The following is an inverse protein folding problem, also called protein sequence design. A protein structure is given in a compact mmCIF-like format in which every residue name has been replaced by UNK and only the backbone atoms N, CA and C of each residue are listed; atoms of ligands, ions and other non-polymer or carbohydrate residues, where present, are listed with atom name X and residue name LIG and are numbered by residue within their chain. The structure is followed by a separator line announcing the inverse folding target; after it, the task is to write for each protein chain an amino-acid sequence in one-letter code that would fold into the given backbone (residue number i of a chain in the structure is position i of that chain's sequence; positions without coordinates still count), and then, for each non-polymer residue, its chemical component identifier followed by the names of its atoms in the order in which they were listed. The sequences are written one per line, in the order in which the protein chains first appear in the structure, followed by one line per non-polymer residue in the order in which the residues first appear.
data_IF_212836697375
#
_entry.id   IF_212836697375
#
_cell.length_a   1.000
_cell.length_b   1.000
_cell.length_c   1.000
_cell.angle_alpha   90.00
_cell.angle_beta   90.00
_cell.angle_gamma   90.00
#
_symmetry.space_group_name_H-M   'P 1'
#
loop_
_entity.id
_entity.type
_entity.pdbx_description
1 polymer ?
#
# COMPACT_ATOMS: atom_id res chain seq x y z
N UNK A 1 -1.34 7.53 26.55
CA UNK A 1 -1.62 6.45 25.48
C UNK A 1 -1.00 7.82 24.27
N UNK A 2 -0.09 7.39 23.30
CA UNK A 2 -0.15 8.01 22.23
C UNK A 2 -1.06 8.00 21.39
N UNK A 3 -1.64 8.72 21.85
CA UNK A 3 -2.99 9.79 20.50
C UNK A 3 -2.42 10.26 20.09
N UNK A 4 -0.73 10.67 19.88
CA UNK A 4 -0.44 11.24 18.70
C UNK A 4 -0.88 11.55 17.37
N UNK A 5 -1.68 12.22 17.39
CA UNK A 5 -2.32 12.63 15.70
C UNK A 5 -2.70 11.58 14.46
N UNK A 6 -3.84 11.08 15.10
CA UNK A 6 -4.07 9.92 14.17
C UNK A 6 -4.03 10.28 12.67
N UNK A 7 -4.18 11.55 12.28
CA UNK A 7 -4.28 12.35 11.31
C UNK A 7 -2.64 12.81 10.65
N UNK A 8 -1.79 13.04 11.13
CA UNK A 8 -0.31 13.26 11.00
C UNK A 8 0.18 11.87 10.47
N UNK A 9 -0.29 10.70 11.69
CA UNK A 9 0.29 9.20 11.69
C UNK A 9 -0.55 8.52 10.13
N UNK A 10 -1.43 8.93 9.69
CA UNK A 10 -2.24 8.58 8.50
C UNK A 10 -1.18 9.15 7.10
N UNK A 11 -0.70 10.75 7.55
CA UNK A 11 -0.05 11.33 6.62
C UNK A 11 0.93 10.66 6.02
N UNK A 12 1.78 10.60 7.34
CA UNK A 12 3.14 9.81 7.59
C UNK A 12 2.80 8.24 6.87
N UNK A 13 2.27 7.45 6.79
CA UNK A 13 2.09 6.42 6.22
C UNK A 13 1.72 6.07 4.73
N UNK A 14 0.48 7.16 4.73
CA UNK A 14 0.17 6.92 3.09
C UNK A 14 1.60 7.62 2.32
N UNK A 15 2.36 8.94 2.89
CA UNK A 15 3.29 9.23 2.01
C UNK A 15 4.31 8.07 2.18
N UNK A 16 4.98 7.45 2.91
CA UNK A 16 5.54 5.73 2.89
C UNK A 16 5.53 5.51 1.62
N UNK A 17 4.05 5.10 1.84
CA UNK A 17 3.54 3.58 1.00
C UNK A 17 3.70 4.69 -0.64
N UNK A 18 2.95 5.59 -0.82
CA UNK A 18 3.26 6.66 -2.06
C UNK A 18 4.57 6.60 -2.47
N UNK A 19 5.50 6.74 -1.91
CA UNK A 19 6.93 6.87 -2.18
C UNK A 19 7.39 5.40 -2.55
N UNK A 20 6.72 4.40 -1.18
CA UNK A 20 7.51 2.91 -2.33
C UNK A 20 6.60 2.73 -3.01
N UNK A 21 5.64 2.82 -3.52
CA UNK A 21 4.89 2.41 -4.88
C UNK A 21 5.52 3.23 -6.14
N UNK A 22 6.07 4.36 -5.92
CA UNK A 22 6.47 5.15 -7.39
C UNK A 22 7.82 4.61 -7.31
N UNK A 23 8.72 4.54 -6.54
CA UNK A 23 10.27 3.29 -6.35
C UNK A 23 9.80 2.09 -6.89
N UNK A 24 8.97 1.37 -6.83
CA UNK A 24 8.59 -0.21 -7.60
C UNK A 24 8.35 0.01 -9.06
N UNK A 25 7.49 1.14 -9.27
CA UNK A 25 7.03 1.47 -10.42
C UNK A 25 8.58 1.92 -11.50
N UNK A 26 8.94 2.96 -10.78
CA UNK A 26 10.58 3.06 -11.30
C UNK A 26 11.44 1.61 -11.76
N UNK A 27 11.85 0.98 -10.85
CA UNK A 27 11.64 -0.44 -10.77
C UNK A 27 11.56 -1.28 -12.17
N UNK A 28 10.59 -1.07 -11.72
CA UNK A 28 9.47 -2.31 -12.82
C UNK A 28 9.74 -1.51 -14.66
N UNK A 29 9.73 -0.30 -14.51
CA UNK A 29 9.85 0.46 -15.53
C UNK A 29 11.25 -0.10 -16.07
N UNK A 30 12.76 0.16 -15.50
CA UNK A 30 14.21 -0.08 -15.41
C UNK A 30 14.08 -1.36 -15.82
N UNK A 31 13.43 -2.46 -15.72
CA UNK A 31 13.33 -3.66 -15.50
C UNK A 31 13.18 -3.98 -17.15
N UNK A 32 11.93 -3.68 -17.80
CA UNK A 32 11.31 -3.48 -18.83
C UNK A 32 12.14 -2.95 -19.56
N UNK A 33 12.77 -1.92 -19.54
CA UNK A 33 13.80 -1.58 -20.77
C UNK A 33 14.95 -2.18 -20.83
N UNK A 34 15.29 -3.10 -20.11
CA UNK A 34 16.15 -4.22 -19.97
C UNK A 34 16.07 -5.66 -21.28
N UNK A 35 14.72 -5.66 -21.44
CA UNK A 35 14.18 -6.71 -22.42
C UNK A 35 14.72 -7.93 -22.44
N UNK A 36 15.05 -8.16 -21.21
CA UNK A 36 14.87 -9.79 -20.94
C UNK A 36 13.82 -10.88 -20.72
N UNK A 37 13.58 -11.81 -20.81
CA UNK A 37 12.57 -12.93 -20.75
C UNK A 37 12.30 -13.19 -19.40
N UNK A 38 13.17 -12.70 -18.25
CA UNK A 38 12.60 -13.18 -16.90
C UNK A 38 12.45 -11.97 -16.25
N UNK A 39 12.68 -10.64 -16.83
CA UNK A 39 12.41 -9.23 -16.16
C UNK A 39 11.30 -8.97 -16.30
N UNK A 40 10.42 -9.31 -17.20
CA UNK A 40 8.69 -9.02 -17.56
C UNK A 40 7.82 -9.62 -16.42
N UNK A 41 8.02 -10.79 -15.91
CA UNK A 41 7.15 -11.55 -14.46
C UNK A 41 7.70 -10.39 -13.45
N UNK A 42 8.83 -10.03 -13.05
CA UNK A 42 8.80 -9.82 -11.92
C UNK A 42 9.14 -8.18 -12.03
N UNK A 43 8.81 -7.54 -13.26
CA UNK A 43 8.39 -6.11 -13.21
C UNK A 43 7.07 -5.93 -12.85
N UNK A 44 6.09 -7.10 -13.51
CA UNK A 44 4.32 -7.53 -12.94
C UNK A 44 4.36 -7.18 -11.85
N UNK A 45 5.53 -8.16 -10.61
CA UNK A 45 4.99 -8.27 -9.38
C UNK A 45 5.26 -6.85 -8.71
N UNK A 46 6.27 -6.32 -9.41
CA UNK A 46 6.92 -5.15 -8.59
C UNK A 46 5.32 -3.95 -8.57
N UNK A 47 4.43 -3.72 -9.83
CA UNK A 47 3.74 -2.96 -10.46
C UNK A 47 2.34 -3.60 -9.54
N UNK A 48 1.98 -4.97 -9.41
CA UNK A 48 1.15 -4.97 -8.07
C UNK A 48 1.36 -4.96 -6.71
N UNK A 49 2.68 -5.04 -6.49
CA UNK A 49 3.04 -4.47 -5.50
C UNK A 49 2.73 -2.65 -5.02
N UNK A 50 3.14 -2.36 -6.36
CA UNK A 50 3.14 -0.55 -6.17
C UNK A 50 1.35 -0.22 -6.32
N UNK A 51 0.74 -0.91 -6.62
CA UNK A 51 -0.74 -1.06 -7.07
C UNK A 51 -1.29 -1.37 -5.13
N UNK A 52 -0.87 -2.00 -4.54
CA UNK A 52 -1.56 -2.70 -3.12
C UNK A 52 -0.87 -1.62 -2.08
N UNK A 53 0.55 -0.99 -2.85
CA UNK A 53 1.21 0.13 -1.81
C UNK A 53 -0.02 1.78 -1.90
N UNK A 54 -0.67 2.49 -2.99
CA UNK A 54 -0.94 2.82 -3.70
C UNK A 54 -2.83 2.67 -3.01
N UNK A 55 -2.93 1.33 -2.41
CA UNK A 55 -4.48 1.15 -1.73
C UNK A 55 -4.22 1.23 -0.25
N UNK A 56 -3.27 0.83 -0.09
CA UNK A 56 -2.87 0.75 1.24
C UNK A 56 -2.68 2.26 1.65
N UNK A 57 -2.19 3.09 1.13
CA UNK A 57 -2.36 4.77 1.38
C UNK A 57 -3.28 5.32 0.97
N UNK A 58 -4.05 5.15 0.35
CA UNK A 58 -5.95 5.51 -0.01
C UNK A 58 -6.53 5.08 1.02
N UNK A 59 -6.27 3.96 1.84
CA UNK A 59 -7.02 3.24 3.03
C UNK A 59 -6.57 4.01 4.22
N UNK A 60 -5.07 4.54 4.56
CA UNK A 60 -5.12 4.77 5.51
C UNK A 60 -6.07 6.43 5.44
N UNK A 61 -5.82 6.72 4.72
CA UNK A 61 -6.79 8.47 4.24
C UNK A 61 -8.02 8.51 3.70
N UNK A 62 -8.51 7.22 4.32
CA UNK A 62 -10.05 6.71 4.60
C UNK A 62 -10.69 7.45 5.39
N UNK A 63 -12.30 7.72 6.08
CA UNK A 63 -13.06 7.87 7.33
C UNK A 63 -12.39 6.29 7.70
N UNK A 64 -12.31 5.45 7.41
CA UNK A 64 -12.76 4.09 8.10
C UNK A 64 -11.13 3.47 8.00
N UNK A 65 -10.39 3.58 7.40
CA UNK A 65 -8.77 3.50 7.91
C UNK A 65 -8.27 4.28 9.50
N UNK A 66 -8.62 5.74 9.15
CA UNK A 66 -8.62 6.66 10.82
C UNK A 66 -9.15 6.16 11.52
N UNK A 67 -10.43 5.61 11.28
CA UNK A 67 -11.62 5.25 12.52
C UNK A 67 -10.89 3.65 12.79
N UNK A 68 -10.48 2.67 11.95
CA UNK A 68 -10.08 1.44 12.37
C UNK A 68 -8.65 1.66 13.59
N UNK A 69 -7.84 2.51 12.55
CA UNK A 69 -6.45 2.94 13.52
C UNK A 69 -6.67 3.61 14.96
N UNK A 70 -7.78 4.29 14.97
CA UNK A 70 -8.00 4.86 16.48
C UNK A 70 -8.40 3.64 17.66
N UNK A 71 -9.46 3.06 16.96
CA UNK A 71 -9.86 1.99 17.66
C UNK A 71 -9.25 0.63 17.97
N UNK A 72 -7.95 0.65 17.29
CA UNK A 72 -7.65 -1.02 17.30
C UNK A 72 -5.80 -0.71 17.62
N UNK A 73 -5.23 0.54 17.04
CA UNK A 73 -3.85 0.64 16.77
C UNK A 73 -2.80 0.15 15.95
N UNK A 74 -3.54 -0.13 15.29
CA UNK A 74 -3.65 -1.13 13.70
C UNK A 74 -3.68 -0.32 12.80
N UNK A 75 -3.24 -0.60 11.42
CA UNK A 75 -2.93 -0.03 9.97
C UNK A 75 -4.56 -1.07 8.92
N UNK A 76 -5.58 -0.42 8.99
CA UNK A 76 -6.38 -1.15 7.85
C UNK A 76 -5.54 -1.35 6.37
N UNK A 77 -5.24 -2.73 6.14
CA UNK A 77 -4.61 -2.69 4.79
C UNK A 77 -5.21 -3.93 3.70
N UNK A 78 -5.18 -3.94 2.53
CA UNK A 78 -5.76 -4.36 1.42
C UNK A 78 -6.35 -5.61 1.61
N UNK A 79 -5.40 -6.34 2.51
CA UNK A 79 -5.58 -8.06 3.50
C UNK A 79 -6.72 -8.24 4.12
N UNK A 80 -6.40 -7.12 5.16
CA UNK A 80 -7.57 -6.53 5.90
C UNK A 80 -9.28 -7.20 5.22
N UNK A 81 -9.24 -7.00 4.26
CA UNK A 81 -10.66 -6.91 3.49
C UNK A 81 -10.82 -8.22 2.04
N UNK A 82 -9.57 -8.88 2.04
CA UNK A 82 -9.63 -10.26 1.05
C UNK A 82 -10.27 -11.17 2.14
N UNK A 83 -10.23 -11.32 3.63
CA UNK A 83 -10.50 -11.77 4.45
C UNK A 83 -12.31 -11.86 4.44
N UNK A 84 -13.12 -10.87 4.73
CA UNK A 84 -14.09 -10.96 4.52
C UNK A 84 -15.45 -11.10 3.46
N UNK A 85 -14.86 -11.46 2.53
CA UNK A 85 -15.44 -11.74 1.16
C UNK A 85 -15.44 -13.34 0.87
N UNK A 86 -14.70 -14.32 2.04
CA UNK A 86 -14.38 -15.35 1.73
C UNK A 86 -16.04 -16.15 2.55
N UNK A 87 -16.54 -15.42 3.29
CA UNK A 87 -17.37 -16.03 4.47
C UNK A 87 -18.93 -15.33 4.05
N UNK A 88 -19.44 -14.94 2.99
CA UNK A 88 -20.57 -14.68 2.70
C UNK A 88 -21.15 -15.48 1.24
#
# INVERSE_FOLDING_TARGET
MWAGDVDKATEHYATYQETSAAQLDEIADRLEARDAVGDSQEAKELRENAAYNREAAARARSADGREHLRRTGLWLTPSCVRRTRAEA
#
